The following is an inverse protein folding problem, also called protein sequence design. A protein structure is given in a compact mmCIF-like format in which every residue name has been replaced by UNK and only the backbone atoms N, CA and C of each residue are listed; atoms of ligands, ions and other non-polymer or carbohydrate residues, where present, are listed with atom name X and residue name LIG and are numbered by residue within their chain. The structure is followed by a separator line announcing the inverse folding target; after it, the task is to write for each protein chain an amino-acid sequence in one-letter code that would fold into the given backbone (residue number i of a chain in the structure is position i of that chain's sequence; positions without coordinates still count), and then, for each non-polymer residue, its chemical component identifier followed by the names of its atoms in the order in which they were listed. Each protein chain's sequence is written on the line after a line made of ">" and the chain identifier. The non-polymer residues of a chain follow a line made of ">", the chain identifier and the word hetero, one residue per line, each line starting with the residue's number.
data_IF_204881323336
#
_entry.id   IF_204881323336
#
_cell.length_a   1.000
_cell.length_b   1.000
_cell.length_c   1.000
_cell.angle_alpha   90.00
_cell.angle_beta   90.00
_cell.angle_gamma   90.00
#
_symmetry.space_group_name_H-M   'P 1'
#
loop_
_entity.id
_entity.type
_entity.pdbx_description
1 polymer ?
#
# COMPACT_ATOMS: atom_id res chain seq x y z
N UNK A 1 9.13 -11.75 -16.02
CA UNK A 1 8.46 -10.40 -15.44
C UNK A 1 8.63 -10.18 -13.84
N UNK A 2 8.83 -8.77 -13.34
CA UNK A 2 8.35 -8.30 -11.93
C UNK A 2 7.64 -8.55 -11.47
N UNK A 3 7.49 -8.97 -10.32
CA UNK A 3 5.94 -9.36 -9.04
C UNK A 3 5.38 -8.03 -9.52
N UNK A 4 5.46 -6.77 -10.23
CA UNK A 4 4.80 -5.73 -9.79
C UNK A 4 4.19 -5.55 -11.10
N UNK A 5 3.91 -6.63 -12.07
CA UNK A 5 3.80 -6.43 -13.35
C UNK A 5 2.30 -6.91 -13.28
N UNK A 6 1.09 -6.46 -13.99
CA UNK A 6 -0.23 -6.79 -14.40
C UNK A 6 -0.58 -7.86 -14.48
N UNK A 7 0.71 -8.54 -15.62
CA UNK A 7 0.47 -10.41 -15.65
C UNK A 7 1.14 -11.18 -14.80
N UNK A 8 1.83 -10.63 -13.63
CA UNK A 8 2.59 -11.76 -12.72
C UNK A 8 1.47 -12.53 -12.69
N UNK A 9 1.68 -14.22 -12.43
CA UNK A 9 1.11 -15.16 -11.34
C UNK A 9 1.30 -15.30 -10.20
N UNK A 10 0.87 -14.41 -9.11
CA UNK A 10 0.64 -14.95 -7.84
C UNK A 10 -0.16 -15.62 -7.13
N UNK A 11 -0.46 -16.67 -8.24
CA UNK A 11 -1.49 -17.58 -7.47
C UNK A 11 -0.96 -18.74 -6.13
N UNK A 12 0.12 -18.55 -6.21
CA UNK A 12 0.95 -19.43 -5.22
C UNK A 12 1.20 -18.38 -3.89
N UNK A 13 0.49 -16.99 -4.09
CA UNK A 13 1.06 -16.28 -3.16
C UNK A 13 0.22 -16.54 -1.78
N UNK A 14 0.00 -16.43 -0.43
CA UNK A 14 -0.71 -16.56 0.43
C UNK A 14 -1.91 -15.11 0.70
N UNK A 15 -2.97 -15.09 0.93
CA UNK A 15 -3.99 -14.06 0.70
C UNK A 15 -4.54 -14.42 2.45
N UNK A 16 -5.05 -12.74 2.51
CA UNK A 16 -5.26 -12.03 3.68
C UNK A 16 -5.48 -10.67 3.26
N UNK A 17 -6.10 -10.36 4.80
CA UNK A 17 -6.86 -9.12 4.59
C UNK A 17 -5.81 -8.03 4.97
N UNK A 18 -5.92 -6.78 4.71
CA UNK A 18 -5.42 -5.58 5.05
C UNK A 18 -5.33 -4.88 6.11
N UNK A 19 -5.17 -4.43 7.72
CA UNK A 19 -3.31 -4.45 7.38
C UNK A 19 -2.67 -5.38 7.35
N UNK A 20 -1.14 -5.49 6.46
CA UNK A 20 -0.39 -6.79 6.75
C UNK A 20 0.76 -6.53 7.57
N UNK A 21 1.08 -7.44 8.23
CA UNK A 21 2.30 -6.88 9.00
C UNK A 21 2.67 -8.05 10.43
N UNK A 22 3.38 -7.38 11.11
CA UNK A 22 3.83 -8.21 12.15
C UNK A 22 3.94 -6.96 13.29
N UNK A 23 3.83 -7.73 14.43
CA UNK A 23 3.26 -7.03 15.49
C UNK A 23 1.76 -5.86 15.56
N UNK A 24 1.93 -5.06 16.68
CA UNK A 24 0.62 -4.07 16.96
C UNK A 24 1.32 -3.17 17.36
N UNK A 25 0.64 -2.09 16.90
CA UNK A 25 1.60 0.07 16.95
C UNK A 25 0.61 0.65 17.60
N UNK A 26 0.86 1.45 18.23
CA UNK A 26 0.63 2.50 18.79
C UNK A 26 0.89 3.82 18.50
N UNK A 27 -0.80 5.10 18.44
CA UNK A 27 -0.38 6.51 18.15
C UNK A 27 -1.64 6.83 19.23
N UNK A 28 -1.07 7.69 19.51
CA UNK A 28 -2.07 8.76 20.57
C UNK A 28 -3.57 7.62 21.34
N UNK A 29 -2.87 6.73 21.69
CA UNK A 29 -3.40 6.31 22.72
C UNK A 29 -4.92 4.44 21.62
N UNK A 30 -4.53 4.78 20.33
CA UNK A 30 -4.86 4.08 19.60
C UNK A 30 -3.95 3.03 18.99
N UNK A 31 -4.41 1.98 19.00
CA UNK A 31 -3.72 0.73 18.29
C UNK A 31 -4.70 -0.04 16.66
N UNK A 32 -3.56 -0.12 16.02
CA UNK A 32 -3.90 -0.39 14.74
C UNK A 32 -3.25 -1.83 14.89
N UNK A 33 -4.15 -2.79 14.11
CA UNK A 33 -4.20 -4.51 14.18
C UNK A 33 -3.71 -4.58 12.92
N UNK A 34 -2.70 -5.41 12.89
CA UNK A 34 -2.50 -6.11 11.43
C UNK A 34 -3.84 -7.37 11.78
N UNK A 35 -4.73 -7.21 10.52
CA UNK A 35 -5.52 -8.50 9.84
C UNK A 35 -4.83 -9.56 9.40
N UNK A 36 -3.64 -9.42 9.03
CA UNK A 36 -2.86 -10.42 8.09
C UNK A 36 -1.29 -10.57 9.04
N UNK A 37 -0.79 -11.84 9.06
CA UNK A 37 0.78 -11.80 9.52
C UNK A 37 1.69 -12.01 8.28
N UNK A 38 2.47 -11.21 7.65
CA UNK A 38 3.67 -11.43 6.99
C UNK A 38 4.57 -12.13 7.58
N UNK A 39 4.67 -12.38 8.86
CA UNK A 39 6.34 -13.51 9.45
C UNK A 39 7.36 -12.34 9.51
N UNK A 40 8.26 -13.02 9.42
CA UNK A 40 9.58 -13.16 10.10
C UNK A 40 10.28 -12.57 8.71
N UNK A 41 10.12 -11.78 7.64
CA UNK A 41 10.70 -11.79 6.70
C UNK A 41 11.22 -10.02 6.59
N UNK A 42 12.29 -10.12 5.52
CA UNK A 42 13.00 -8.37 5.60
C UNK A 42 11.91 -7.34 5.24
N UNK A 43 11.26 -8.09 4.67
CA UNK A 43 10.65 -7.05 3.56
C UNK A 43 9.28 -7.73 2.92
N UNK A 44 8.25 -6.98 2.78
CA UNK A 44 6.61 -7.15 2.35
C UNK A 44 6.55 -7.14 0.91
N UNK A 45 6.13 -7.99 -0.36
CA UNK A 45 5.73 -7.76 -1.40
C UNK A 45 3.95 -8.11 -1.30
N UNK A 46 3.16 -6.84 -1.58
CA UNK A 46 1.68 -7.54 -1.76
C UNK A 46 1.31 -6.93 -2.85
N UNK A 47 0.19 -7.39 -3.37
CA UNK A 47 -0.54 -7.69 -4.88
C UNK A 47 -2.17 -7.34 -4.20
N UNK A 48 -2.84 -6.54 -4.82
CA UNK A 48 -4.35 -6.53 -5.19
C UNK A 48 -5.02 -6.30 -6.41
N UNK A 49 -6.12 -5.98 -6.27
CA UNK A 49 -6.75 -5.50 -7.85
C UNK A 49 -8.21 -4.89 -7.61
N UNK A 50 -7.86 -3.89 -8.04
CA UNK A 50 -9.24 -3.29 -8.05
C UNK A 50 -10.02 -2.66 -9.27
N UNK A 51 -11.18 -2.39 -9.18
CA UNK A 51 -11.92 -2.60 -10.21
C UNK A 51 -12.29 -0.76 -10.53
N UNK A 52 -12.24 -0.13 -11.38
CA UNK A 52 -12.94 1.11 -11.95
C UNK A 52 -14.06 1.37 -12.56
N UNK A 53 -15.17 1.90 -12.51
CA UNK A 53 -16.21 1.72 -13.42
C UNK A 53 -15.90 3.06 -14.38
N UNK A 54 -15.45 4.13 -13.81
CA UNK A 54 -15.51 5.59 -14.63
C UNK A 54 -13.88 6.52 -13.92
N UNK A 55 -13.55 6.79 -14.80
CA UNK A 55 -12.19 7.74 -14.87
C UNK A 55 -12.67 9.39 -14.52
N UNK A 56 -13.72 9.46 -14.10
CA UNK A 56 -14.88 10.73 -13.37
C UNK A 56 -14.32 11.47 -12.26
N UNK A 57 -13.52 11.17 -11.84
CA UNK A 57 -13.02 12.09 -10.43
C UNK A 57 -13.04 13.49 -11.13
N UNK A 58 -12.58 14.24 -9.58
CA UNK A 58 -11.89 15.52 -10.46
C UNK A 58 -10.26 15.38 -9.59
N UNK A 59 -10.12 14.40 -8.95
CA UNK A 59 -8.73 13.71 -8.20
C UNK A 59 -8.67 12.61 -7.81
N UNK A 60 -7.63 11.96 -7.69
CA UNK A 60 -7.27 10.59 -7.27
C UNK A 60 -5.89 10.21 -6.20
N UNK A 61 -6.09 10.09 -4.89
CA UNK A 61 -5.40 9.94 -3.99
C UNK A 61 -4.89 8.33 -3.66
N UNK A 62 -3.67 8.09 -3.49
CA UNK A 62 -2.88 6.97 -2.59
C UNK A 62 -3.41 7.25 -1.38
N UNK A 63 -3.69 6.18 -0.83
CA UNK A 63 -4.23 6.65 0.54
C UNK A 63 -3.37 5.02 1.44
N UNK A 64 -1.93 5.44 2.00
CA UNK A 64 -1.04 4.54 2.15
C UNK A 64 -0.81 4.09 3.90
N UNK A 65 -0.76 3.26 4.14
CA UNK A 65 -0.16 2.91 5.83
C UNK A 65 0.86 1.93 5.40
N UNK A 66 1.96 2.54 6.30
CA UNK A 66 3.67 1.82 5.77
C UNK A 66 4.16 2.46 7.26
N UNK A 67 4.87 1.29 7.70
CA UNK A 67 5.72 1.62 8.76
C UNK A 67 6.91 2.29 8.89
N UNK A 68 7.60 1.64 7.64
CA UNK A 68 9.13 1.69 7.15
C UNK A 68 8.77 2.27 5.35
N UNK A 69 10.22 2.60 4.81
CA UNK A 69 10.40 2.83 3.84
C UNK A 69 9.55 1.62 2.39
N UNK A 70 8.89 1.84 1.72
CA UNK A 70 7.90 1.73 0.76
C UNK A 70 8.09 2.27 -0.74
N UNK A 71 7.58 1.32 -2.02
CA UNK A 71 7.26 1.66 -2.90
C UNK A 71 5.87 1.00 -3.79
N UNK A 72 5.69 1.85 -4.23
CA UNK A 72 4.27 0.98 -4.91
C UNK A 72 4.35 1.42 -6.69
N UNK A 73 3.41 0.38 -6.97
CA UNK A 73 3.08 0.33 -8.38
C UNK A 73 1.80 0.44 -9.02
N UNK A 74 1.29 0.42 -10.04
CA UNK A 74 -0.30 0.89 -10.14
C UNK A 74 -0.04 0.32 -11.89
N UNK A 75 -0.59 -0.82 -12.04
CA UNK A 75 -0.48 -1.50 -13.67
C UNK A 75 1.25 -1.98 -14.01
N UNK A 76 1.88 -1.62 -12.94
CA UNK A 76 3.49 -1.75 -13.21
C UNK A 76 4.46 -0.74 -13.15
N UNK A 77 3.97 -0.38 -13.39
CA UNK A 77 4.61 1.36 -13.29
C UNK A 77 4.61 1.79 -12.26
N UNK A 78 5.76 2.52 -11.53
CA UNK A 78 5.75 3.15 -10.28
C UNK A 78 5.13 4.71 -10.40
N UNK A 79 4.57 4.36 -9.19
CA UNK A 79 3.45 5.74 -8.68
C UNK A 79 4.07 6.31 -7.66
N UNK A 80 4.74 5.30 -6.80
CA UNK A 80 5.28 6.46 -5.65
C UNK A 80 6.20 5.60 -4.65
N UNK A 81 7.16 6.61 -4.38
CA UNK A 81 8.38 5.86 -3.44
C UNK A 81 9.00 6.48 -2.65
N UNK A 82 8.93 5.74 -1.47
CA UNK A 82 9.35 6.65 0.21
C UNK A 82 10.51 5.88 0.74
N UNK A 83 11.87 6.72 0.72
CA UNK A 83 12.54 6.20 1.25
C UNK A 83 12.74 6.12 3.32
N UNK A 84 11.88 7.36 3.90
CA UNK A 84 12.12 7.19 5.25
C UNK A 84 11.73 5.91 6.38
N UNK A 85 12.38 6.15 7.28
CA UNK A 85 11.60 4.88 8.02
C UNK A 85 11.44 5.06 9.65
N UNK A 86 10.20 4.69 10.77
CA UNK A 86 10.29 5.22 11.73
C UNK A 86 9.14 6.05 11.73
N UNK A 87 7.96 5.97 10.80
CA UNK A 87 6.83 6.63 11.04
C UNK A 87 5.51 5.68 11.22
N UNK A 88 5.04 6.89 12.06
CA UNK A 88 3.87 6.76 12.79
C UNK A 88 3.21 5.93 12.07
N UNK A 89 2.50 4.80 12.47
CA UNK A 89 1.31 3.66 12.17
C UNK A 89 0.01 4.89 11.77
N UNK A 90 -0.27 5.59 10.53
CA UNK A 90 -1.34 6.34 10.19
C UNK A 90 -1.36 6.37 9.00
N UNK A 91 -2.41 6.31 7.81
CA UNK A 91 -3.05 6.21 6.94
C UNK A 91 -2.31 8.18 6.37
N UNK A 92 -1.60 8.02 5.04
CA UNK A 92 -1.10 9.24 4.42
C UNK A 92 -1.71 8.98 2.97
N UNK A 93 -2.87 10.15 3.26
CA UNK A 93 -2.86 10.57 1.50
C UNK A 93 -2.00 10.93 0.47
N UNK A 94 -1.85 10.56 -0.73
CA UNK A 94 -1.04 10.95 -1.85
C UNK A 94 -1.64 11.59 -3.16
N UNK A 95 -1.82 12.64 -2.81
CA UNK A 95 -2.47 13.08 -4.45
C UNK A 95 -1.81 12.50 -5.38
N UNK A 96 -2.23 11.73 -6.52
CA UNK A 96 -1.87 11.58 -7.63
C UNK A 96 -1.89 12.81 -9.34
N UNK A 97 -0.48 12.62 -9.12
CA UNK A 97 -0.32 13.57 -10.24
C UNK A 97 -1.13 13.00 -11.96
N UNK A 98 -0.72 13.88 -12.90
CA UNK A 98 -0.78 13.44 -14.49
C UNK A 98 0.19 12.55 -14.57
N UNK A 99 0.91 12.43 -13.91
CA UNK A 99 2.38 11.40 -13.92
C UNK A 99 2.18 10.16 -14.21
N UNK A 100 1.31 10.08 -13.05
CA UNK A 100 0.92 8.42 -11.90
C UNK A 100 -0.87 8.35 -12.55
N UNK A 101 -1.43 9.39 -12.85
CA UNK A 101 -3.09 8.43 -13.50
C UNK A 101 -3.22 8.16 -14.53
N UNK A 102 -2.37 8.82 -15.33
CA UNK A 102 -2.27 8.17 -16.66
C UNK A 102 -2.37 7.05 -16.86
N UNK A 103 -1.75 6.19 -15.78
CA UNK A 103 -1.43 4.29 -15.70
C UNK A 103 -2.99 3.65 -14.68
N UNK A 104 -3.38 4.68 -14.14
CA UNK A 104 -5.34 4.23 -13.61
C UNK A 104 -5.72 4.07 -15.30
N UNK A 105 -6.57 3.14 -15.03
CA UNK A 105 -7.32 2.53 -16.30
C UNK A 105 -8.73 2.29 -15.39
N UNK A 106 -10.04 2.49 -16.61
CA UNK A 106 -11.70 1.72 -16.35
C UNK A 106 -10.80 0.28 -16.51
N UNK A 107 -12.22 -0.30 -15.75
CA UNK A 107 -11.98 -1.57 -15.28
C UNK A 107 -10.65 -2.14 -14.44
N UNK A 108 -10.19 -3.76 -14.36
CA UNK A 108 -9.55 -3.58 -13.47
C UNK A 108 -8.31 -3.02 -13.51
N UNK A 109 -7.21 -3.04 -11.98
CA UNK A 109 -6.35 -2.46 -11.88
C UNK A 109 -5.47 -3.14 -11.30
N UNK A 110 -3.93 -2.88 -11.29
CA UNK A 110 -3.55 -3.91 -10.23
C UNK A 110 -2.36 -3.23 -9.67
N UNK A 111 -2.83 -3.07 -8.25
CA UNK A 111 -1.88 -2.48 -7.37
C UNK A 111 -0.94 -3.09 -6.43
N UNK A 112 0.51 -3.04 -6.64
CA UNK A 112 1.59 -3.42 -6.16
C UNK A 112 2.56 -2.91 -4.97
N UNK A 113 2.87 -3.44 -4.14
CA UNK A 113 3.88 -2.71 -2.92
C UNK A 113 5.11 -2.97 -3.01
N UNK A 114 5.92 -2.99 -2.39
CA UNK A 114 6.75 -3.18 -1.70
C UNK A 114 6.88 -2.28 -0.12
N UNK A 115 7.21 -2.89 0.75
CA UNK A 115 7.57 -2.67 2.47
C UNK A 115 8.97 -3.23 3.16
N UNK A 116 9.54 -2.44 3.94
CA UNK A 116 10.89 -3.06 4.17
C UNK A 116 9.76 -3.20 6.04
N UNK A 117 10.71 -3.80 6.30
CA UNK A 117 10.90 -4.39 7.90
C UNK A 117 11.68 -3.56 8.60
N UNK A 118 11.14 -2.65 9.75
CA UNK A 118 12.47 -2.82 10.84
C UNK A 118 12.39 -3.76 11.96
N UNK A 119 13.70 -3.76 12.56
CA UNK A 119 14.31 -4.49 13.48
C UNK A 119 14.45 -4.06 14.80
N UNK A 120 14.09 -3.94 16.18
CA UNK A 120 13.99 -3.49 17.19
C UNK A 120 15.50 -3.81 17.22
N UNK A 121 16.24 -2.54 17.76
CA UNK A 121 17.68 -2.93 17.82
C UNK A 121 18.24 -3.80 19.46
N UNK A 122 17.16 -3.56 19.93
CA UNK A 122 17.67 -4.81 20.95
C UNK A 122 17.16 -6.43 21.25
N UNK A 123 15.83 -6.17 21.04
CA UNK A 123 15.19 -7.57 20.70
C UNK A 123 15.33 -8.29 19.31
N UNK A 124 16.11 -7.72 18.33
CA UNK A 124 15.89 -8.12 17.28
C UNK A 124 14.93 -8.44 16.83
N UNK A 125 13.65 -8.24 17.33
CA UNK A 125 11.86 -8.62 16.76
C UNK A 125 11.73 -7.52 15.45
N UNK A 126 11.31 -8.42 14.35
CA UNK A 126 10.93 -7.37 13.21
C UNK A 126 9.57 -6.69 13.31
N UNK A 127 9.20 -5.59 12.94
CA UNK A 127 7.87 -4.81 13.13
C UNK A 127 7.71 -4.40 11.97
N UNK A 128 6.07 -4.68 11.16
CA UNK A 128 6.61 -3.70 9.62
C UNK A 128 4.52 -3.75 9.44
N UNK A 129 4.18 -3.07 9.02
CA UNK A 129 2.43 -2.83 8.78
C UNK A 129 2.64 -2.05 7.43
N UNK A 130 1.41 -2.70 6.49
CA UNK A 130 0.87 -2.01 5.26
C UNK A 130 -0.55 -2.16 5.21
N UNK A 131 -0.99 -1.33 4.70
CA UNK A 131 -2.38 -1.24 3.99
C UNK A 131 -2.17 -0.20 3.16
N UNK A 132 -2.85 -0.48 1.53
CA UNK A 132 -2.60 0.88 0.90
C UNK A 132 -4.09 0.71 -0.37
N UNK A 133 -4.82 1.76 -0.46
CA UNK A 133 -5.71 1.65 -1.42
C UNK A 133 -5.74 3.12 -2.84
N UNK A 134 -6.45 2.92 -3.72
CA UNK A 134 -6.76 4.49 -4.45
C UNK A 134 -7.79 4.90 -4.18
N UNK A 135 -8.16 5.67 -4.49
CA UNK A 135 -9.61 6.25 -3.79
C UNK A 135 -10.09 7.49 -5.00
N UNK A 136 -11.08 7.98 -5.55
CA UNK A 136 -11.03 9.17 -6.27
C UNK A 136 -11.99 9.77 -5.88
N UNK A 137 -12.12 11.37 -6.08
CA UNK A 137 -12.97 12.32 -5.44
C UNK A 137 -13.60 13.07 -6.22
N UNK A 138 -15.24 13.42 -6.03
CA UNK A 138 -15.78 14.24 -6.64
C UNK A 138 -15.57 15.38 -5.69
N UNK A 139 -15.81 16.33 -6.78
CA UNK A 139 -16.39 17.90 -6.23
C UNK A 139 -18.07 17.70 -5.51
N UNK A 140 -18.73 17.60 -6.26
CA UNK A 140 -19.71 17.13 -5.86
C UNK A 140 -20.61 15.94 -5.16
N UNK A 141 -19.38 15.65 -4.48
CA UNK A 141 -19.43 14.76 -2.84
C UNK A 141 -19.27 15.27 -1.82
N UNK A 142 -18.77 16.76 -2.16
CA UNK A 142 -18.45 17.19 -1.02
C UNK A 142 -20.09 18.84 -0.78
N UNK A 143 -20.87 18.56 -1.32
CA UNK A 143 -21.82 19.83 -1.37
C UNK A 143 -22.98 19.01 -0.96
#
# INVERSE_FOLDING_TARGET
>A
KGWHAPDYDDSKWNQGGAPVGTGDFKQGGASFRNKSDWGKGEFLVMRTTFEVDALDCDSYRLSILARQGFRVFLNGHEIHTYVWWKDMPHYRPIVLGAGEIKHLKKGTNVLAAYGNVEYDDKTHEPSGQMDLFIEGLKKSDLE
#
